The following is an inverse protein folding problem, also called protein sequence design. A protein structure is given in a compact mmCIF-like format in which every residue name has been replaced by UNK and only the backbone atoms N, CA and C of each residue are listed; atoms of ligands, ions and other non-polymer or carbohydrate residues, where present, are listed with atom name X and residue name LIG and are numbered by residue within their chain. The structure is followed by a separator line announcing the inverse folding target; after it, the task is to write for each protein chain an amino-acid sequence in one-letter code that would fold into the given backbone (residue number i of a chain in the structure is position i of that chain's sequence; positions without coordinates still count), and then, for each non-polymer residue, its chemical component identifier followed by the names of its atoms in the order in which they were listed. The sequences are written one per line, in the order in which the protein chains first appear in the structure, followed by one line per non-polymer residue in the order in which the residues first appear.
data_IF_212245015858
#
_entry.id   IF_212245015858
#
_cell.length_a   1.000
_cell.length_b   1.000
_cell.length_c   1.000
_cell.angle_alpha   90.00
_cell.angle_beta   90.00
_cell.angle_gamma   90.00
#
_symmetry.space_group_name_H-M   'P 1'
#
loop_
_entity.id
_entity.type
_entity.pdbx_description
1 polymer ?
#
# COMPACT_ATOMS: atom_id res chain seq x y z
N UNK A 1 17.55 -4.65 11.84
CA UNK A 1 16.05 -4.27 12.43
C UNK A 1 16.47 -3.04 13.31
N UNK A 2 15.77 -1.90 12.97
CA UNK A 2 15.30 -0.56 14.10
C UNK A 2 14.09 -0.75 14.53
N UNK A 3 14.46 -1.60 16.12
CA UNK A 3 13.54 -1.31 16.71
C UNK A 3 13.55 -0.04 17.71
N UNK A 4 12.18 0.49 17.84
CA UNK A 4 11.95 1.56 18.42
C UNK A 4 10.85 2.00 19.55
N UNK A 5 11.40 2.23 20.55
CA UNK A 5 9.71 2.04 21.57
C UNK A 5 9.42 3.78 21.71
N UNK A 6 8.26 3.42 20.95
CA UNK A 6 7.49 4.76 20.77
C UNK A 6 6.31 4.95 21.93
N UNK A 7 5.94 6.16 22.30
CA UNK A 7 5.10 6.64 23.55
C UNK A 7 3.69 7.10 22.53
N UNK A 8 2.69 5.80 23.21
CA UNK A 8 1.06 6.68 22.91
C UNK A 8 0.73 7.87 23.65
N UNK A 9 0.14 8.11 22.67
CA UNK A 9 -0.26 10.29 22.85
C UNK A 9 -1.61 9.94 22.98
N UNK A 10 -2.56 11.23 23.08
CA UNK A 10 -3.93 11.29 23.26
C UNK A 10 -4.78 9.92 22.14
N UNK A 11 -5.93 9.90 22.94
CA UNK A 11 -6.64 8.90 21.73
C UNK A 11 -6.30 7.63 21.26
N UNK A 12 -4.94 7.24 21.82
CA UNK A 12 -4.32 6.35 21.13
C UNK A 12 -3.45 6.40 20.02
N UNK A 13 -3.12 7.23 19.61
CA UNK A 13 -2.35 7.32 18.47
C UNK A 13 -1.00 7.87 18.62
N UNK A 14 -0.39 6.92 17.09
CA UNK A 14 1.34 6.50 18.02
C UNK A 14 2.11 7.23 16.16
N UNK A 15 2.57 8.08 16.52
CA UNK A 15 3.85 8.35 15.88
C UNK A 15 5.21 7.22 15.54
N UNK A 16 4.74 7.19 14.03
CA UNK A 16 5.93 6.45 13.10
C UNK A 16 7.27 7.15 12.84
N UNK A 17 8.24 6.28 13.21
CA UNK A 17 9.23 6.83 13.24
C UNK A 17 9.39 7.25 11.98
N UNK A 18 10.87 7.90 11.64
CA UNK A 18 11.15 8.97 9.71
C UNK A 18 11.68 7.53 9.07
N UNK A 19 12.27 6.34 9.64
CA UNK A 19 13.13 5.62 8.99
C UNK A 19 11.90 4.27 8.69
N UNK A 20 10.73 4.08 9.30
CA UNK A 20 9.72 3.63 9.13
C UNK A 20 9.11 4.21 7.62
N UNK A 21 8.68 5.55 7.79
CA UNK A 21 7.63 6.54 7.28
C UNK A 21 8.55 6.24 5.49
N UNK A 22 9.91 6.43 5.85
CA UNK A 22 10.96 6.85 4.26
C UNK A 22 10.76 5.45 3.56
N UNK A 23 11.03 4.49 4.45
CA UNK A 23 11.10 3.07 4.30
C UNK A 23 9.73 3.01 3.45
N UNK A 24 8.76 3.14 4.02
CA UNK A 24 7.19 2.69 3.19
C UNK A 24 6.56 3.41 2.92
N UNK A 25 7.29 4.76 2.99
CA UNK A 25 6.97 5.64 1.39
C UNK A 25 5.46 6.92 2.22
N UNK A 26 5.61 6.42 3.66
CA UNK A 26 4.33 6.99 4.46
C UNK A 26 3.85 8.28 4.17
N UNK A 27 3.17 8.91 3.76
CA UNK A 27 3.56 10.48 3.79
C UNK A 27 1.56 11.33 4.53
N UNK A 28 1.86 12.20 4.97
CA UNK A 28 0.46 12.85 5.78
C UNK A 28 -0.53 12.65 4.64
N UNK A 29 -1.01 12.32 5.31
CA UNK A 29 -3.06 12.25 4.52
C UNK A 29 -3.01 10.54 4.43
N UNK A 30 -1.95 9.67 4.00
CA UNK A 30 -2.56 9.35 3.51
C UNK A 30 -2.99 7.50 4.31
N UNK A 31 -4.04 7.22 4.12
CA UNK A 31 -4.85 6.14 4.55
C UNK A 31 -4.05 4.57 4.79
N UNK A 32 -4.24 3.90 6.43
CA UNK A 32 -3.32 2.64 6.46
C UNK A 32 -4.40 1.96 6.99
N UNK A 33 -4.27 0.43 6.45
CA UNK A 33 -5.11 -0.59 6.80
C UNK A 33 -4.39 -0.86 8.18
N UNK A 34 -5.13 -1.24 9.22
CA UNK A 34 -4.84 -1.16 10.62
C UNK A 34 -6.03 -3.27 10.31
N UNK A 35 -4.42 -4.14 10.92
CA UNK A 35 -5.29 -5.51 10.60
C UNK A 35 -4.14 -6.23 12.16
N UNK A 36 -4.89 -7.07 12.88
CA UNK A 36 -4.74 -7.78 13.65
C UNK A 36 -3.49 -9.22 13.16
N UNK A 37 -2.48 -9.74 13.73
CA UNK A 37 -1.80 -10.48 13.01
C UNK A 37 -1.28 -11.08 14.25
N UNK A 38 -0.57 -12.61 14.25
CA UNK A 38 -0.59 -13.32 15.67
C UNK A 38 0.72 -12.61 16.12
N UNK A 39 1.81 -11.47 15.55
CA UNK A 39 3.02 -10.90 16.20
C UNK A 39 2.47 -9.61 16.71
N UNK A 40 1.30 -9.24 16.78
CA UNK A 40 0.88 -7.74 17.21
C UNK A 40 0.11 -7.09 15.83
N UNK A 41 0.07 -5.84 16.16
CA UNK A 41 -0.90 -5.14 15.17
C UNK A 41 0.00 -4.79 13.96
N UNK A 42 -0.48 -4.74 12.41
CA UNK A 42 0.10 -4.85 11.21
C UNK A 42 -0.55 -3.40 10.73
N UNK A 43 0.11 -2.59 10.08
CA UNK A 43 -0.40 -1.12 9.07
C UNK A 43 0.19 -1.55 8.14
N UNK A 44 -0.31 -1.27 7.36
CA UNK A 44 -0.26 -1.48 5.47
C UNK A 44 -1.14 0.09 4.93
N UNK A 45 -0.20 0.41 3.86
CA UNK A 45 -0.24 1.53 3.57
C UNK A 45 -1.18 1.08 2.39
N UNK A 46 -2.27 2.12 2.11
CA UNK A 46 -3.00 2.64 1.46
C UNK A 46 -2.87 3.44 -0.15
N UNK A 47 -2.21 2.88 -1.37
CA UNK A 47 -2.06 3.51 -2.24
C UNK A 47 -2.83 4.02 -2.60
N UNK A 48 -2.78 5.41 -2.68
CA UNK A 48 -4.58 6.12 -3.22
C UNK A 48 -4.63 5.99 -4.89
N UNK A 49 -5.63 5.75 -5.40
CA UNK A 49 -5.58 5.52 -7.20
C UNK A 49 -4.74 6.63 -7.96
N UNK A 50 -4.65 7.68 -7.35
CA UNK A 50 -4.47 8.75 -8.11
C UNK A 50 -2.44 8.58 -8.36
N UNK A 51 -1.89 7.87 -7.19
CA UNK A 51 -0.59 7.12 -7.10
C UNK A 51 -0.10 6.38 -8.06
N UNK A 52 -1.16 5.50 -8.53
CA UNK A 52 -1.60 4.20 -9.42
C UNK A 52 -1.40 4.51 -10.55
N UNK A 53 -1.61 5.79 -11.13
CA UNK A 53 -1.81 6.53 -12.66
C UNK A 53 -0.22 6.41 -13.14
N UNK A 54 0.08 5.30 -14.37
CA UNK A 54 1.06 5.19 -14.80
C UNK A 54 2.25 4.19 -14.19
N UNK A 55 1.94 3.87 -13.26
CA UNK A 55 2.81 2.81 -12.28
C UNK A 55 3.26 1.81 -13.27
N UNK A 56 2.61 1.15 -14.08
CA UNK A 56 3.78 0.35 -15.00
C UNK A 56 3.70 0.72 -16.48
N UNK A 57 4.10 2.30 -16.82
CA UNK A 57 4.43 2.58 -17.83
C UNK A 57 6.17 2.48 -18.05
N UNK A 58 6.48 1.98 -19.44
CA UNK A 58 7.05 1.22 -19.92
C UNK A 58 7.93 -0.20 -18.79
N UNK A 59 6.73 -0.79 -18.01
CA UNK A 59 7.21 -2.04 -17.90
C UNK A 59 5.74 -2.91 -18.68
N UNK A 60 5.30 -2.80 -19.24
CA UNK A 60 4.18 -3.22 -19.80
C UNK A 60 4.24 -2.77 -21.59
N UNK A 61 3.99 -3.60 -22.86
CA UNK A 61 3.50 -3.06 -23.47
C UNK A 61 2.03 -2.95 -23.80
N UNK A 62 1.25 -2.06 -24.34
CA UNK A 62 -0.16 -1.87 -24.52
C UNK A 62 -0.62 -2.90 -25.38
N UNK A 63 -0.12 -3.97 -25.89
CA UNK A 63 -0.65 -5.16 -26.57
C UNK A 63 -0.86 -6.11 -25.34
N UNK A 64 0.41 -6.96 -25.15
CA UNK A 64 0.41 -7.29 -23.41
C UNK A 64 -0.70 -7.16 -22.93
N UNK A 65 -1.02 -5.70 -22.24
CA UNK A 65 -2.03 -5.20 -21.75
C UNK A 65 -3.39 -5.66 -21.92
N UNK A 66 -3.90 -5.18 -23.49
CA UNK A 66 -4.79 -5.83 -24.25
C UNK A 66 -5.23 -7.08 -23.54
N UNK A 67 -4.13 -7.76 -24.42
CA UNK A 67 -4.42 -9.64 -24.27
C UNK A 67 -4.74 -10.38 -22.56
N UNK A 68 -4.10 -9.45 -21.63
CA UNK A 68 -4.38 -9.51 -20.60
C UNK A 68 -5.82 -9.37 -20.08
N UNK A 69 -6.32 -8.12 -20.34
CA UNK A 69 -7.99 -7.43 -20.12
C UNK A 69 -8.72 -8.53 -21.35
N UNK A 70 -8.39 -9.00 -22.35
CA UNK A 70 -9.36 -9.92 -23.06
C UNK A 70 -9.62 -11.34 -22.65
N UNK A 71 -8.20 -11.69 -21.91
CA UNK A 71 -8.57 -12.78 -21.06
C UNK A 71 -9.29 -12.53 -19.92
N UNK A 72 -9.06 -11.70 -18.77
CA UNK A 72 -10.33 -11.57 -17.88
C UNK A 72 -11.62 -10.91 -18.19
N UNK A 73 -11.83 -10.41 -19.23
CA UNK A 73 -12.91 -10.45 -19.81
C UNK A 73 -13.60 -11.48 -20.21
N UNK A 74 -13.12 -12.54 -20.83
CA UNK A 74 -13.76 -14.05 -21.26
C UNK A 74 -13.75 -14.77 -20.12
N UNK A 75 -13.43 -14.82 -19.05
CA UNK A 75 -13.16 -15.64 -18.00
C UNK A 75 -14.54 -15.22 -16.70
N UNK A 76 -14.76 -13.87 -16.76
CA UNK A 76 -16.05 -13.38 -15.98
C UNK A 76 -17.08 -13.10 -16.99
N UNK A 77 -17.42 -13.74 -18.00
CA UNK A 77 -18.45 -14.31 -18.77
C UNK A 77 -19.16 -15.31 -18.03
N UNK A 78 -19.93 -15.13 -17.71
CA UNK A 78 -20.75 -16.01 -17.06
C UNK A 78 -21.97 -16.36 -17.97
#
# INVERSE_FOLDING_TARGET
MAEQTVKVTRKGQVTIPVEQRRKYRIREGMRLLVKDSPQGILFRPVTPLEDLAGVDAGRVTVEEMKRRLDKMRSEDRY
#
